data_IF_771597389045
#
_entry.id   IF_771597389045
#
_cell.length_a   1.000
_cell.length_b   1.000
_cell.length_c   1.000
_cell.angle_alpha   90.00
_cell.angle_beta   90.00
_cell.angle_gamma   90.00
#
_symmetry.space_group_name_H-M   'P 1'
#
loop_
_entity.id
_entity.type
_entity.pdbx_description
1 polymer ?
#
# COMPACT_ATOMS: atom_id res chain seq x y z
N UNK A 1 10.33 27.24 19.91
CA UNK A 1 9.39 26.96 20.74
C UNK A 1 8.37 25.59 20.25
N UNK A 2 8.78 24.74 21.30
CA UNK A 2 7.86 23.15 20.89
C UNK A 2 6.74 23.28 21.64
N UNK A 3 5.61 22.87 21.09
CA UNK A 3 4.21 23.31 22.07
C UNK A 3 4.36 22.27 22.96
N UNK A 4 3.24 22.38 24.36
CA UNK A 4 3.30 21.10 25.15
C UNK A 4 2.23 20.27 24.25
N UNK A 5 1.64 20.47 23.18
CA UNK A 5 1.52 19.23 22.41
C UNK A 5 1.85 18.69 21.62
N UNK A 6 3.30 19.40 21.46
CA UNK A 6 4.10 18.48 20.24
C UNK A 6 4.66 17.92 21.41
N UNK A 7 5.04 17.84 22.25
CA UNK A 7 5.73 17.02 23.43
C UNK A 7 5.38 15.06 23.38
N UNK A 8 3.89 15.93 23.84
CA UNK A 8 3.11 14.53 23.84
C UNK A 8 2.77 13.42 22.65
N UNK A 9 2.87 14.41 21.51
CA UNK A 9 2.94 13.59 20.43
C UNK A 9 4.54 12.88 20.20
N UNK A 10 5.05 13.61 20.70
CA UNK A 10 6.67 12.88 20.37
C UNK A 10 6.90 11.68 21.33
N UNK A 11 6.49 12.02 22.50
CA UNK A 11 6.31 10.61 23.31
C UNK A 11 5.61 8.97 22.85
N UNK A 12 4.17 9.73 22.53
CA UNK A 12 3.76 8.92 21.45
C UNK A 12 4.17 7.66 20.34
N UNK A 13 4.90 8.92 19.35
CA UNK A 13 5.55 8.51 18.39
C UNK A 13 6.41 7.47 19.06
N UNK A 14 7.37 8.01 19.95
CA UNK A 14 9.02 7.02 20.57
C UNK A 14 7.95 5.62 21.32
N UNK A 15 7.64 5.57 22.11
CA UNK A 15 6.77 4.28 22.51
C UNK A 15 6.41 3.82 21.58
N UNK A 16 5.36 3.64 20.44
CA UNK A 16 4.62 3.15 19.44
C UNK A 16 5.68 2.90 18.66
N UNK A 17 6.50 3.37 18.34
CA UNK A 17 7.95 2.86 17.35
C UNK A 17 8.51 2.14 18.31
N UNK A 18 8.85 1.83 19.53
CA UNK A 18 9.81 0.83 20.33
C UNK A 18 8.65 -0.58 20.16
N UNK A 19 7.14 -0.53 19.96
CA UNK A 19 6.35 -1.43 19.96
C UNK A 19 6.22 -2.16 18.76
N UNK A 20 6.61 -1.10 17.89
CA UNK A 20 6.60 -1.66 15.92
C UNK A 20 7.89 -2.27 15.80
N UNK A 21 8.99 -1.94 16.53
CA UNK A 21 10.40 -2.67 16.12
C UNK A 21 10.63 -3.91 17.16
N UNK A 22 9.97 -3.85 18.64
CA UNK A 22 9.72 -5.28 19.03
C UNK A 22 8.57 -6.05 18.15
N UNK A 23 7.36 -5.77 17.59
CA UNK A 23 6.51 -6.61 16.98
C UNK A 23 7.43 -7.30 15.51
N UNK A 24 8.01 -6.50 15.11
CA UNK A 24 9.07 -6.93 13.81
C UNK A 24 9.73 -8.17 14.54
N UNK A 25 10.52 -7.95 15.73
CA UNK A 25 11.49 -8.76 16.25
C UNK A 25 10.80 -10.35 16.37
N UNK A 26 9.75 -9.99 17.17
CA UNK A 26 8.68 -11.09 17.15
C UNK A 26 8.67 -11.75 16.00
N UNK A 27 7.91 -10.92 14.98
CA UNK A 27 7.69 -11.68 13.78
C UNK A 27 8.90 -12.17 13.19
N UNK A 28 9.72 -11.84 13.13
CA UNK A 28 11.01 -12.40 12.77
C UNK A 28 11.94 -13.18 12.92
N UNK A 29 11.97 -13.32 14.80
CA UNK A 29 12.78 -14.86 15.27
C UNK A 29 11.88 -15.16 16.57
N UNK A 30 10.92 -15.00 16.53
CA UNK A 30 9.75 -15.57 17.65
C UNK A 30 9.56 -16.40 16.81
N UNK A 31 8.23 -15.86 16.46
CA UNK A 31 7.10 -16.59 15.31
C UNK A 31 7.42 -16.15 14.19
N UNK A 32 8.51 -16.83 12.85
CA UNK A 32 8.79 -16.69 12.11
C UNK A 32 7.65 -16.82 11.01
N UNK A 33 7.18 -16.61 9.69
CA UNK A 33 5.61 -16.27 9.57
C UNK A 33 6.28 -18.29 8.09
N UNK A 34 5.25 -19.09 8.01
CA UNK A 34 5.78 -20.18 7.05
C UNK A 34 6.13 -19.64 6.05
N UNK A 35 7.35 -20.53 5.47
CA UNK A 35 7.91 -20.62 3.97
C UNK A 35 6.99 -20.54 2.97
N UNK A 36 5.99 -19.82 2.54
CA UNK A 36 5.24 -20.27 1.87
C UNK A 36 5.04 -19.52 0.84
N UNK A 37 4.79 -19.79 -0.76
CA UNK A 37 4.50 -18.55 -1.40
C UNK A 37 5.25 -17.78 -2.22
N UNK A 38 4.99 -16.17 -2.24
CA UNK A 38 6.15 -15.24 -2.75
C UNK A 38 7.41 -15.30 -1.20
N UNK A 39 6.60 -15.73 -0.34
CA UNK A 39 7.98 -15.59 1.34
C UNK A 39 9.11 -16.22 0.81
N UNK A 40 8.28 -18.08 0.59
CA UNK A 40 9.17 -18.77 -0.14
C UNK A 40 10.21 -18.58 -1.15
N UNK A 41 9.87 -18.32 -2.19
CA UNK A 41 10.47 -17.46 -3.05
C UNK A 41 11.50 -16.67 -2.71
N UNK A 42 11.65 -15.73 -2.12
CA UNK A 42 12.33 -14.71 -1.41
C UNK A 42 13.57 -15.63 -0.64
N UNK A 43 13.31 -15.76 0.15
CA UNK A 43 13.87 -17.13 1.14
C UNK A 43 14.97 -17.58 0.22
N UNK A 44 14.46 -18.43 -0.51
CA UNK A 44 15.40 -19.59 -1.80
C UNK A 44 16.11 -18.27 -2.70
N UNK A 45 15.70 -17.40 -2.65
CA UNK A 45 16.71 -16.46 -3.99
C UNK A 45 17.44 -15.74 -3.30
N UNK A 46 17.30 -15.82 -1.87
CA UNK A 46 18.16 -14.86 -1.05
C UNK A 46 19.49 -16.06 -0.80
N UNK A 47 18.84 -17.13 -0.18
CA UNK A 47 20.00 -18.45 -0.35
C UNK A 47 20.84 -18.61 -1.41
N UNK A 48 20.72 -18.16 -2.83
CA UNK A 48 21.48 -18.81 -3.74
C UNK A 48 22.65 -17.94 -3.73
N UNK A 49 23.49 -17.85 -3.95
CA UNK A 49 25.09 -17.24 -3.48
C UNK A 49 25.51 -16.75 -4.76
N UNK A 50 24.66 -16.72 -5.97
CA UNK A 50 24.64 -16.08 -7.21
C UNK A 50 23.83 -14.55 -7.57
N UNK A 51 24.52 -13.31 -7.80
CA UNK A 51 23.32 -12.32 -8.45
C UNK A 51 22.81 -13.37 -9.74
N UNK A 52 21.07 -13.71 -8.85
CA UNK A 52 20.31 -14.44 -10.03
C UNK A 52 19.57 -12.73 -10.47
N UNK A 53 19.26 -12.28 -11.56
CA UNK A 53 19.01 -11.23 -12.07
C UNK A 53 17.73 -11.69 -12.94
N UNK A 54 17.86 -12.74 -13.75
CA UNK A 54 16.54 -13.09 -14.37
C UNK A 54 15.75 -13.33 -13.91
N UNK A 55 15.50 -13.85 -12.91
CA UNK A 55 13.97 -14.07 -12.14
C UNK A 55 13.28 -12.90 -11.82
N UNK A 56 13.74 -11.40 -11.63
CA UNK A 56 13.26 -10.49 -11.05
C UNK A 56 13.47 -9.50 -12.44
N UNK A 57 13.17 -10.04 -13.44
CA UNK A 57 13.38 -9.36 -14.88
C UNK A 57 14.02 -7.56 -14.92
N UNK A 58 13.01 -6.52 -14.93
CA UNK A 58 13.72 -5.31 -15.12
C UNK A 58 14.16 -4.85 -13.43
N UNK A 59 13.64 -5.43 -12.21
CA UNK A 59 13.68 -5.31 -10.65
C UNK A 59 14.77 -5.61 -10.23
N UNK A 60 16.20 -4.91 -9.99
CA UNK A 60 17.54 -4.63 -9.59
C UNK A 60 17.67 -4.62 -8.09
N UNK A 61 16.83 -3.56 -7.73
CA UNK A 61 16.93 -3.21 -6.67
C UNK A 61 17.18 -4.81 -5.27
N UNK A 62 15.83 -4.85 -5.06
CA UNK A 62 16.02 -6.21 -4.43
C UNK A 62 17.28 -7.21 -4.27
N UNK A 63 17.57 -7.98 -5.71
CA UNK A 63 18.70 -8.68 -5.66
C UNK A 63 19.98 -8.55 -5.32
N UNK A 64 19.99 -6.88 -5.96
CA UNK A 64 21.32 -6.63 -5.40
C UNK A 64 21.60 -5.92 -3.99
N UNK A 65 20.26 -6.23 -2.96
CA UNK A 65 20.54 -6.16 -1.95
C UNK A 65 20.36 -7.70 -1.27
N UNK A 66 19.85 -8.60 -1.49
CA UNK A 66 20.09 -9.62 -1.30
C UNK A 66 21.81 -10.20 -1.26
N UNK A 67 22.18 -9.89 -2.37
CA UNK A 67 23.63 -10.11 -2.78
C UNK A 67 24.22 -9.52 -1.59
N UNK A 68 23.95 -8.36 -2.06
CA UNK A 68 25.12 -7.70 -0.76
C UNK A 68 25.39 -7.87 0.64
N UNK A 69 24.22 -8.17 1.15
CA UNK A 69 23.52 -8.75 2.53
C UNK A 69 24.00 -10.02 2.79
N UNK A 70 23.26 -10.83 1.82
CA UNK A 70 24.04 -12.51 2.08
C UNK A 70 25.90 -12.40 1.64
N UNK A 71 26.46 -11.53 1.41
CA UNK A 71 27.66 -11.44 0.93
C UNK A 71 28.55 -10.97 2.57
N UNK A 72 27.79 -10.24 3.09
CA UNK A 72 27.94 -9.66 4.75
C UNK A 72 27.79 -10.75 5.83
N UNK A 73 27.16 -11.92 5.35
CA UNK A 73 26.85 -13.01 6.50
C UNK A 73 25.67 -12.84 7.00
N UNK A 74 25.15 -12.00 6.32
CA UNK A 74 23.09 -11.62 7.26
C UNK A 74 22.63 -12.87 6.73
N UNK A 75 21.90 -13.16 7.40
CA UNK A 75 20.93 -14.50 7.31
C UNK A 75 19.41 -13.84 7.18
N UNK A 76 19.05 -14.37 6.16
CA UNK A 76 17.64 -13.79 5.27
C UNK A 76 16.52 -13.64 6.42
N UNK A 77 16.49 -13.98 7.87
CA UNK A 77 15.22 -13.45 8.40
C UNK A 77 16.09 -12.23 9.23
N UNK A 78 17.34 -12.14 9.51
CA UNK A 78 18.11 -10.87 10.10
C UNK A 78 17.70 -9.86 8.99
N UNK A 79 18.02 -10.02 7.73
CA UNK A 79 17.58 -8.90 6.68
C UNK A 79 16.46 -8.59 6.68
N UNK A 80 15.12 -9.48 6.54
CA UNK A 80 13.95 -9.05 6.87
C UNK A 80 13.25 -8.18 7.88
N UNK A 81 14.16 -8.66 9.17
CA UNK A 81 13.84 -8.05 10.35
C UNK A 81 15.01 -6.32 9.83
N UNK A 82 16.05 -6.50 9.76
CA UNK A 82 16.70 -4.57 9.12
C UNK A 82 15.64 -4.06 8.35
N UNK A 83 15.15 -4.60 7.19
CA UNK A 83 13.75 -4.23 6.21
C UNK A 83 12.45 -3.84 6.99
N UNK A 84 12.62 -4.26 8.12
CA UNK A 84 11.29 -3.98 8.60
C UNK A 84 11.69 -2.84 9.58
N UNK A 85 12.81 -2.59 10.13
CA UNK A 85 13.06 -1.39 11.29
C UNK A 85 12.78 -0.42 9.69
N UNK A 86 13.97 -0.37 8.88
CA UNK A 86 13.68 0.84 8.06
C UNK A 86 12.59 1.21 7.85
N UNK A 87 11.18 0.78 7.63
CA UNK A 87 10.39 1.14 7.52
C UNK A 87 9.81 1.83 8.35
N UNK A 88 10.24 1.98 9.29
CA UNK A 88 10.18 3.48 10.56
C UNK A 88 10.39 4.64 10.53
N UNK A 89 11.14 5.05 8.94
CA UNK A 89 11.20 5.85 8.63
C UNK A 89 9.93 6.88 7.85
N UNK A 90 9.24 6.10 7.13
CA UNK A 90 7.98 6.22 6.10
C UNK A 90 7.16 6.64 7.50
N UNK A 91 6.76 5.89 8.34
CA UNK A 91 6.11 5.95 9.01
C UNK A 91 5.84 6.90 10.00
N UNK A 92 7.21 7.08 10.40
CA UNK A 92 7.34 8.71 11.44
C UNK A 92 6.94 10.05 10.11
N UNK A 93 7.33 10.00 8.62
CA UNK A 93 7.30 10.20 8.40
C UNK A 93 5.60 11.06 8.06
N UNK A 94 4.54 9.81 7.40
CA UNK A 94 3.54 10.16 7.19
C UNK A 94 2.78 10.49 8.43
N UNK A 95 3.07 9.72 9.84
CA UNK A 95 2.36 10.38 11.01
C UNK A 95 1.98 11.95 11.21
N UNK A 96 2.69 12.72 10.44
CA UNK A 96 2.66 13.81 10.38
C UNK A 96 1.51 14.29 10.20
N UNK A 97 1.19 13.45 9.06
CA UNK A 97 -0.06 14.33 8.47
C UNK A 97 -1.35 13.42 9.49
N UNK A 98 -1.50 12.79 10.56
CA UNK A 98 -2.40 12.47 11.14
C UNK A 98 -2.23 13.25 12.67
N UNK A 99 -3.36 13.28 13.19
CA UNK A 99 -4.17 14.16 14.27
C UNK A 99 -3.30 13.09 15.30
N UNK A 100 -2.93 13.96 16.54
CA UNK A 100 -2.43 13.18 17.95
C UNK A 100 -3.31 12.34 18.15
N UNK A 101 -4.51 12.43 18.33
CA UNK A 101 -5.90 11.38 19.07
C UNK A 101 -6.07 10.33 18.20
N UNK A 102 -5.60 10.12 16.88
CA UNK A 102 -5.36 9.20 16.15
C UNK A 102 -4.14 8.40 15.75
N UNK A 103 -3.24 8.47 16.52
CA UNK A 103 -1.86 8.35 16.12
C UNK A 103 -2.11 6.84 16.56
N UNK A 104 -1.86 6.52 17.98
CA UNK A 104 -2.24 5.29 18.21
C UNK A 104 -2.86 4.06 17.45
N UNK A 105 -4.35 4.56 17.06
CA UNK A 105 -4.92 3.74 15.67
C UNK A 105 -4.24 3.07 14.66
N UNK A 106 -3.66 4.58 14.10
CA UNK A 106 -2.29 4.49 12.94
C UNK A 106 -1.00 3.62 13.41
N UNK A 107 -0.44 3.56 14.19
CA UNK A 107 0.54 2.73 15.00
C UNK A 107 0.30 1.48 15.28
N UNK A 108 -0.99 1.38 15.79
CA UNK A 108 -1.56 -0.27 16.17
C UNK A 108 -1.77 -1.44 14.60
N UNK A 109 -2.11 -0.40 13.48
CA UNK A 109 -1.91 -1.25 11.94
C UNK A 109 -0.18 -1.28 12.06
N UNK A 110 0.66 -0.79 12.03
CA UNK A 110 1.92 -1.47 11.52
C UNK A 110 2.42 -2.16 12.50
N UNK A 111 2.06 -2.38 13.75
CA UNK A 111 2.33 -3.35 14.70
C UNK A 111 2.08 -4.71 14.37
N UNK A 112 0.39 -5.07 14.22
CA UNK A 112 -0.50 -5.84 14.21
C UNK A 112 -0.43 -6.49 12.56
N UNK A 113 -1.07 -5.20 11.39
CA UNK A 113 -1.14 -5.77 10.17
C UNK A 113 -0.11 -5.76 9.46
N UNK A 114 1.09 -5.14 9.71
CA UNK A 114 2.03 -4.75 9.16
C UNK A 114 2.84 -6.37 8.27
N UNK A 115 3.75 -6.59 9.61
CA UNK A 115 4.17 -7.48 10.03
C UNK A 115 4.60 -8.85 8.85
N UNK A 116 3.21 -9.34 8.49
CA UNK A 116 2.54 -10.33 8.30
C UNK A 116 3.12 -10.14 6.68
N UNK A 117 2.76 -8.19 6.22
CA UNK A 117 2.51 -8.45 4.64
C UNK A 117 3.35 -7.91 4.12
N UNK A 118 4.49 -7.43 4.83
CA UNK A 118 5.95 -6.67 3.86
C UNK A 118 7.21 -7.69 3.55
N UNK A 119 6.74 -8.80 4.29
CA UNK A 119 7.73 -10.06 4.34
C UNK A 119 7.01 -10.50 2.89
N UNK A 120 5.72 -11.20 2.49
CA UNK A 120 4.98 -11.70 1.90
C UNK A 120 5.37 -10.84 0.26
N UNK A 121 5.59 -9.56 0.19
CA UNK A 121 4.77 -8.36 -0.87
C UNK A 121 6.01 -7.65 -0.58
N UNK A 122 7.63 -8.12 -0.35
CA UNK A 122 8.95 -7.61 0.04
C UNK A 122 9.53 -6.53 -1.17
N UNK A 123 8.72 -7.07 -2.36
CA UNK A 123 9.55 -5.77 -3.51
C UNK A 123 8.54 -4.80 -3.56
N UNK A 124 7.21 -5.11 -3.82
CA UNK A 124 6.39 -3.75 -3.96
C UNK A 124 6.17 -2.55 -2.40
N UNK A 125 6.04 -3.77 -1.21
CA UNK A 125 6.93 -3.06 -0.32
C UNK A 125 8.04 -1.82 -0.51
N UNK A 126 9.14 -2.58 -0.53
CA UNK A 126 10.60 -1.68 -0.76
C UNK A 126 10.74 -0.43 -1.87
N UNK A 127 9.78 -0.60 -3.12
CA UNK A 127 9.34 0.02 -3.92
C UNK A 127 8.33 1.33 -3.31
N UNK A 128 7.03 1.06 -2.16
CA UNK A 128 6.64 1.77 -1.70
C UNK A 128 7.47 2.77 -0.81
N UNK A 129 8.29 1.97 -0.30
CA UNK A 129 9.25 2.57 0.77
C UNK A 129 9.92 3.73 -0.01
N UNK A 130 10.58 3.50 -0.60
CA UNK A 130 11.52 4.18 -1.46
C UNK A 130 10.91 5.60 -2.27
N UNK A 131 9.42 5.00 -2.72
CA UNK A 131 8.43 6.24 -3.03
C UNK A 131 7.86 6.88 -2.42
N UNK A 132 7.31 7.00 -0.89
CA UNK A 132 7.23 7.56 -0.06
C UNK A 132 8.58 8.50 0.40
N UNK A 133 9.69 8.12 0.64
CA UNK A 133 10.57 8.89 0.60
C UNK A 133 10.76 10.07 -0.64
N UNK A 134 10.47 9.48 -2.08
CA UNK A 134 10.44 10.39 -3.05
C UNK A 134 9.26 11.53 -2.85
N UNK A 135 8.30 11.05 -2.06
CA UNK A 135 7.29 12.31 -1.57
C UNK A 135 7.40 13.04 -0.97
N UNK A 136 8.45 12.95 0.15
CA UNK A 136 8.43 13.54 1.32
C UNK A 136 9.93 14.23 1.21
N UNK A 137 11.08 13.87 0.36
CA UNK A 137 12.28 14.43 0.57
C UNK A 137 12.16 15.40 -0.28
N UNK A 138 12.96 16.95 -0.56
CA UNK A 138 13.41 17.82 -1.59
C UNK A 138 14.69 17.49 -1.99
N UNK A 139 14.65 18.65 -3.31
CA UNK A 139 16.19 18.71 -3.49
C UNK A 139 16.15 17.28 -4.72
N UNK A 140 17.69 17.10 -4.93
CA UNK A 140 18.30 16.28 -5.85
C UNK A 140 18.30 14.56 -5.66
N UNK A 141 17.92 14.45 -4.16
CA UNK A 141 18.08 13.24 -3.31
C UNK A 141 16.21 12.61 -3.24
N UNK A 142 15.59 13.63 -4.05
CA UNK A 142 14.15 13.31 -4.56
C UNK A 142 14.39 11.97 -5.62
N UNK A 143 14.86 12.99 -6.79
CA UNK A 143 14.99 11.80 -7.80
C UNK A 143 15.89 10.54 -7.76
N UNK A 144 17.00 10.20 -7.00
CA UNK A 144 17.63 9.13 -6.42
C UNK A 144 16.53 7.94 -6.10
N UNK A 145 15.46 8.70 -5.29
CA UNK A 145 14.50 7.71 -4.47
C UNK A 145 13.28 7.29 -5.39
N UNK A 146 13.22 8.32 -6.49
CA UNK A 146 12.46 7.82 -7.71
C UNK A 146 12.72 7.04 -8.30
N UNK A 147 14.18 7.14 -8.55
CA UNK A 147 14.92 5.78 -9.38
C UNK A 147 14.86 4.55 -9.07
N UNK A 148 15.06 4.82 -7.26
CA UNK A 148 14.90 3.34 -6.61
C UNK A 148 14.13 2.89 -6.31
N UNK A 149 12.72 3.68 -6.85
CA UNK A 149 11.74 3.11 -6.89
C UNK A 149 11.02 2.33 -8.28
N UNK A 150 11.20 2.92 -8.97
CA UNK A 150 11.07 2.36 -10.39
C UNK A 150 12.10 0.78 -10.75
N UNK A 151 13.28 0.44 -10.32
CA UNK A 151 14.00 -0.71 -10.39
C UNK A 151 14.02 -1.41 -9.49
N UNK A 152 12.63 -0.80 -8.42
CA UNK A 152 12.50 -1.98 -7.59
C UNK A 152 10.94 -3.24 -7.80
N UNK A 153 10.05 -1.96 -8.81
CA UNK A 153 9.52 -2.40 -9.17
C UNK A 153 8.34 -1.21 -10.23
N UNK A 154 7.93 -2.00 -10.84
CA UNK A 154 7.35 -0.76 -12.01
C UNK A 154 5.95 -0.10 -11.74
N UNK A 155 5.32 -0.70 -10.40
CA UNK A 155 4.18 -0.39 -9.83
C UNK A 155 4.75 1.55 -9.69
N UNK A 156 5.73 1.69 -9.47
CA UNK A 156 6.48 3.34 -8.90
C UNK A 156 5.73 4.03 -10.16
N UNK A 157 5.91 3.32 -11.59
CA UNK A 157 5.60 4.11 -12.59
C UNK A 157 4.17 4.82 -12.30
N UNK A 158 2.88 4.11 -12.24
CA UNK A 158 1.34 4.27 -11.65
C UNK A 158 1.09 4.77 -10.42
N UNK A 159 2.10 5.01 -9.32
CA UNK A 159 2.15 5.81 -8.62
C UNK A 159 2.30 7.51 -8.36
N UNK A 160 3.41 7.39 -9.29
CA UNK A 160 3.77 8.72 -9.96
C UNK A 160 2.85 9.42 -10.73
N UNK A 161 2.13 9.01 -11.57
CA UNK A 161 1.11 9.21 -12.30
C UNK A 161 -0.02 9.98 -11.55
N UNK A 162 -0.58 8.56 -10.58
CA UNK A 162 -1.78 8.76 -9.37
C UNK A 162 -1.39 10.52 -9.23
N UNK A 163 -0.44 10.50 -8.34
CA UNK A 163 0.23 11.43 -7.20
C UNK A 163 0.73 12.45 -8.24
N UNK A 164 0.77 12.59 -9.27
CA UNK A 164 0.80 14.01 -10.11
C UNK A 164 -0.30 14.27 -11.40
N UNK A 165 -1.52 13.88 -11.18
CA UNK A 165 -2.56 13.89 -11.43
C UNK A 165 -2.74 15.70 -11.47
N UNK A 166 -3.19 16.82 -11.45
CA UNK A 166 -3.64 18.16 -11.63
C UNK A 166 -5.23 18.05 -11.55
N UNK A 167 -6.16 16.95 -11.44
CA UNK A 167 -7.37 17.20 -11.22
C UNK A 167 -8.22 18.40 -10.10
N UNK A 168 -8.58 19.44 -10.24
CA UNK A 168 -8.90 20.64 -9.75
C UNK A 168 -10.51 20.34 -9.18
N UNK A 169 -11.42 19.75 -9.93
CA UNK A 169 -13.05 19.37 -9.81
C UNK A 169 -13.13 18.69 -9.04
N UNK A 170 -13.73 18.86 -7.80
CA UNK A 170 -14.65 18.01 -6.46
C UNK A 170 -15.42 17.18 -7.42
N UNK A 171 -16.34 17.40 -8.76
CA UNK A 171 -17.51 16.90 -9.36
C UNK A 171 -16.85 15.44 -9.79
N UNK A 172 -15.88 15.41 -10.08
CA UNK A 172 -15.29 14.56 -10.90
C UNK A 172 -14.58 13.58 -9.26
N UNK A 173 -14.21 13.91 -8.47
CA UNK A 173 -14.20 12.96 -7.50
C UNK A 173 -15.10 12.14 -6.96
N UNK A 174 -16.33 13.20 -7.11
CA UNK A 174 -17.68 12.26 -7.10
C UNK A 174 -18.19 10.97 -7.99
N UNK A 175 -17.81 11.64 -8.53
CA UNK A 175 -18.45 10.92 -9.73
C UNK A 175 -17.22 9.42 -10.10
N UNK A 176 -15.94 9.89 -9.62
CA UNK A 176 -15.16 8.94 -9.66
C UNK A 176 -15.80 7.78 -8.45
N UNK A 177 -15.96 8.24 -7.20
CA UNK A 177 -15.89 7.49 -6.24
C UNK A 177 -17.58 6.55 -6.49
N UNK A 178 -18.63 7.82 -7.00
CA UNK A 178 -19.58 6.85 -7.23
C UNK A 178 -19.76 5.47 -8.26
N UNK A 179 -18.92 5.96 -9.12
CA UNK A 179 -18.59 4.78 -10.42
C UNK A 179 -18.17 3.32 -9.95
N UNK A 180 -17.05 3.83 -9.14
CA UNK A 180 -16.53 2.76 -8.49
C UNK A 180 -17.05 1.91 -7.44
N UNK A 181 -17.95 2.48 -6.66
CA UNK A 181 -18.86 2.18 -5.96
C UNK A 181 -19.79 0.99 -5.89
N UNK A 182 -20.24 1.67 -7.71
CA UNK A 182 -21.37 0.81 -8.79
C UNK A 182 -20.88 -0.28 -8.95
N UNK A 183 -19.61 0.07 -9.43
CA UNK A 183 -18.72 -1.36 -9.97
C UNK A 183 -18.82 -1.98 -8.66
N UNK A 184 -18.11 -1.77 -7.23
CA UNK A 184 -18.13 -2.65 -6.42
C UNK A 184 -19.51 -3.42 -6.11
N UNK A 185 -20.66 -3.17 -6.20
CA UNK A 185 -22.06 -3.64 -5.48
C UNK A 185 -21.99 -4.74 -7.25
N UNK A 186 -21.69 -4.30 -8.26
CA UNK A 186 -21.79 -4.90 -9.16
C UNK A 186 -20.86 -6.29 -9.34
N UNK A 187 -19.47 -6.11 -8.82
CA UNK A 187 -18.78 -7.26 -8.38
C UNK A 187 -19.18 -8.23 -7.38
N UNK A 188 -19.97 -7.83 -6.52
CA UNK A 188 -20.30 -8.27 -5.19
C UNK A 188 -21.52 -9.36 -5.94
N UNK A 189 -22.15 -8.92 -6.42
CA UNK A 189 -23.90 -9.53 -7.38
C UNK A 189 -23.01 -10.55 -8.47
N UNK A 190 -21.52 -10.62 -8.83
CA UNK A 190 -20.70 -11.74 -10.04
C UNK A 190 -21.02 -11.14 -11.09
N UNK A 191 -20.85 -10.07 -11.16
CA UNK A 191 -20.90 -9.09 -12.53
C UNK A 191 -19.69 -8.70 -12.77
N UNK A 192 -18.49 -8.64 -12.29
CA UNK A 192 -17.26 -7.98 -12.23
C UNK A 192 -16.75 -8.25 -13.00
N UNK A 193 -15.53 -7.99 -13.01
CA UNK A 193 -14.06 -8.17 -14.04
C UNK A 193 -14.06 -9.60 -14.60
N UNK A 194 -14.03 -10.33 -12.82
CA UNK A 194 -14.15 -11.36 -13.08
C UNK A 194 -14.86 -12.56 -13.79
N UNK A 195 -15.93 -12.54 -14.14
CA UNK A 195 -16.91 -12.96 -14.77
C UNK A 195 -17.27 -12.37 -16.28
N UNK A 196 -16.77 -11.09 -16.45
CA UNK A 196 -15.81 -10.61 -17.87
C UNK A 196 -15.09 -11.53 -18.35
N UNK A 197 -13.63 -11.72 -17.63
CA UNK A 197 -12.96 -12.47 -17.73
C UNK A 197 -13.18 -14.10 -18.02
N UNK A 198 -13.82 -14.81 -17.10
CA UNK A 198 -14.61 -15.86 -17.73
C UNK A 198 -15.17 -16.11 -19.38
N UNK A 199 -16.16 -14.97 -19.56
CA UNK A 199 -16.57 -14.77 -21.21
C UNK A 199 -15.72 -14.58 -21.79
N UNK A 200 -14.52 -13.87 -21.37
CA UNK A 200 -13.17 -13.38 -22.73
C UNK A 200 -12.95 -15.03 -22.89
N UNK A 201 -12.69 -15.77 -22.19
CA UNK A 201 -12.04 -17.09 -21.89
C UNK A 201 -12.79 -18.41 -22.54
N UNK A 202 -14.26 -18.43 -22.61
CA UNK A 202 -15.16 -18.48 -23.00
C UNK A 202 -15.16 -18.85 -24.65
N UNK A 203 -14.81 -17.87 -25.13
CA UNK A 203 -15.12 -17.37 -26.41
C UNK A 203 -14.20 -17.59 -27.25
N UNK A 204 -12.95 -18.52 -26.61
CA UNK A 204 -12.21 -19.32 -27.54
C UNK A 204 -11.32 -18.33 -28.94
N UNK A 205 -10.51 -17.76 -28.21
CA UNK A 205 -10.09 -16.51 -29.06
C UNK A 205 -9.33 -17.24 -30.20
N UNK A 206 -8.88 -18.77 -30.19
CA UNK A 206 -8.16 -19.09 -31.48
C UNK A 206 -6.81 -19.00 -31.06
N UNK A 207 -5.93 -18.25 -30.28
CA UNK A 207 -4.45 -17.85 -29.50
C UNK A 207 -4.56 -18.95 -28.15
N UNK A 208 -3.81 -19.58 -28.87
CA UNK A 208 -3.53 -21.00 -27.63
C UNK A 208 -2.79 -20.13 -26.46
N UNK A 209 -2.17 -19.39 -26.70
CA UNK A 209 -1.34 -19.04 -25.34
C UNK A 209 -2.02 -17.63 -24.65
N UNK A 210 -2.73 -17.09 -25.36
CA UNK A 210 -3.55 -16.34 -24.27
C UNK A 210 -4.47 -16.46 -23.96
N UNK A 211 -4.86 -17.56 -24.71
CA UNK A 211 -6.28 -19.01 -23.94
C UNK A 211 -5.86 -19.79 -22.14
N UNK A 212 -4.53 -19.99 -22.82
CA UNK A 212 -3.69 -20.68 -21.53
C UNK A 212 -3.39 -19.80 -20.17
N UNK A 213 -2.87 -18.33 -20.63
CA UNK A 213 -2.87 -17.51 -19.71
C UNK A 213 -3.88 -16.92 -19.16
N UNK A 214 -5.26 -16.82 -19.62
CA UNK A 214 -6.21 -16.22 -19.11
C UNK A 214 -6.94 -17.21 -18.28
N UNK A 215 -6.97 -18.11 -18.85
CA UNK A 215 -7.21 -19.52 -18.00
C UNK A 215 -6.77 -19.76 -16.93
N UNK A 216 -5.31 -19.70 -16.63
CA UNK A 216 -4.71 -19.77 -14.98
C UNK A 216 -4.62 -18.64 -14.42
N UNK A 217 -5.30 -16.83 -15.12
CA UNK A 217 -5.58 -16.18 -14.35
C UNK A 217 -6.72 -16.47 -13.58
N UNK A 218 -7.61 -16.93 -14.22
CA UNK A 218 -9.30 -17.36 -13.93
C UNK A 218 -9.36 -18.12 -12.65
N UNK A 219 -8.49 -19.45 -12.90
CA UNK A 219 -8.30 -20.17 -11.44
C UNK A 219 -7.46 -20.02 -10.38
N UNK A 220 -6.38 -18.81 -10.75
CA UNK A 220 -6.14 -17.89 -9.79
C UNK A 220 -6.84 -16.61 -8.78
N UNK A 221 -7.78 -16.70 -9.43
CA UNK A 221 -9.00 -15.47 -9.01
C UNK A 221 -10.20 -16.41 -8.19
N UNK A 222 -10.07 -17.41 -8.95
CA UNK A 222 -11.75 -18.54 -7.68
C UNK A 222 -10.94 -19.34 -6.49
N UNK A 223 -9.90 -19.50 -6.74
CA UNK A 223 -9.61 -19.69 -5.41
C UNK A 223 -9.47 -18.43 -4.14
N UNK A 224 -9.33 -17.53 -4.45
CA UNK A 224 -8.59 -16.70 -3.62
C UNK A 224 -9.87 -15.37 -3.12
N UNK A 225 -11.27 -16.38 -2.75
CA UNK A 225 -12.47 -15.31 -2.47
C UNK A 225 -12.49 -15.28 -0.99
N UNK A 226 -11.36 -14.91 0.10
CA UNK A 226 -11.37 -15.08 0.81
C UNK A 226 -11.68 -13.74 2.11
N UNK A 227 -12.82 -13.84 3.02
CA UNK A 227 -13.68 -13.18 3.91
C UNK A 227 -12.83 -12.26 4.79
N UNK A 228 -11.53 -12.11 5.06
CA UNK A 228 -10.66 -11.35 5.52
C UNK A 228 -10.47 -10.11 4.86
N UNK A 229 -11.04 -10.32 3.40
CA UNK A 229 -10.39 -8.73 2.48
C UNK A 229 -12.01 -7.79 2.55
N UNK A 230 -12.71 -7.99 3.15
CA UNK A 230 -14.30 -7.40 2.91
C UNK A 230 -13.89 -5.92 3.98
N UNK A 231 -13.29 -6.46 4.69
CA UNK A 231 -13.13 -5.23 5.91
C UNK A 231 -12.12 -3.95 5.84
N UNK A 232 -11.12 -4.54 4.99
CA UNK A 232 -10.15 -3.89 3.98
C UNK A 232 -11.23 -2.63 2.87
N UNK A 233 -11.89 -3.10 2.46
CA UNK A 233 -12.45 -2.89 1.24
C UNK A 233 -13.70 -1.85 1.55
N UNK A 234 -14.22 -2.01 2.90
CA UNK A 234 -15.06 -1.45 3.86
C UNK A 234 -14.43 -0.20 4.25
N UNK A 235 -12.95 0.19 4.66
CA UNK A 235 -12.42 1.26 5.16
C UNK A 235 -12.07 2.15 4.53
N UNK A 236 -11.75 1.29 2.72
CA UNK A 236 -11.25 2.29 1.51
C UNK A 236 -12.34 2.80 0.93
N UNK A 237 -13.72 2.56 0.83
CA UNK A 237 -15.07 3.06 -0.03
C UNK A 237 -15.06 3.80 1.47
N UNK A 238 -14.68 3.57 2.56
CA UNK A 238 -15.37 4.74 3.63
C UNK A 238 -14.15 6.08 3.62
N UNK A 239 -12.82 5.31 3.63
CA UNK A 239 -11.56 6.46 3.38
C UNK A 239 -11.99 7.37 2.01
N UNK A 240 -12.38 6.70 0.80
CA UNK A 240 -12.79 7.22 -0.36
C UNK A 240 -14.04 8.12 -0.45
N UNK A 241 -14.80 8.37 0.21
CA UNK A 241 -16.09 8.73 0.38
C UNK A 241 -16.15 10.24 1.21
N UNK A 242 -14.89 9.67 2.87
CA UNK A 242 -14.11 11.06 3.51
C UNK A 242 -13.69 12.16 2.67
N UNK A 243 -12.92 11.16 1.71
CA UNK A 243 -11.73 12.38 1.22
C UNK A 243 -12.85 13.09 -0.19
N UNK A 244 -13.63 12.64 -0.68
CA UNK A 244 -14.80 13.50 -1.49
C UNK A 244 -15.50 14.65 -0.64
N UNK A 245 -16.29 13.91 0.19
CA UNK A 245 -16.22 14.90 1.24
C UNK A 245 -15.44 16.21 1.91
N UNK A 246 -14.67 15.81 2.05
CA UNK A 246 -12.87 16.76 2.58
C UNK A 246 -12.53 17.81 1.13
N UNK A 247 -12.89 17.41 0.00
CA UNK A 247 -12.60 18.03 -1.00
C UNK A 247 -14.00 18.96 -1.59
N UNK A 248 -15.13 18.60 -1.23
CA UNK A 248 -16.57 19.44 -1.41
C UNK A 248 -16.47 20.40 -0.27
N UNK A 249 -15.82 20.34 0.58
CA UNK A 249 -16.04 21.85 2.26
C UNK A 249 -14.77 22.37 1.71
N UNK A 250 -13.93 22.49 0.55
CA UNK A 250 -13.10 22.96 -0.03
C UNK A 250 -11.49 22.97 0.45
N UNK A 251 -11.04 21.36 0.87
CA UNK A 251 -10.31 20.91 1.31
C UNK A 251 -9.05 20.75 -0.29
N UNK A 252 -7.57 20.73 0.08
CA UNK A 252 -6.84 21.18 -0.95
C UNK A 252 -6.01 19.16 -0.63
N UNK A 253 -5.60 18.90 -1.91
CA UNK A 253 -5.36 17.44 -1.58
C UNK A 253 -3.52 17.59 -1.86
N UNK A 254 -3.05 16.67 -0.78
CA UNK A 254 -1.25 16.73 -1.18
C UNK A 254 -1.00 15.49 -2.26
N UNK A 255 -0.24 15.30 -2.34
CA UNK A 255 -0.04 14.19 -3.73
C UNK A 255 -0.12 12.67 -2.61
N UNK A 256 0.03 12.75 -1.03
CA UNK A 256 0.33 11.34 -0.65
C UNK A 256 -1.52 10.78 -0.95
N UNK A 257 -2.58 11.88 -0.87
CA UNK A 257 -4.16 11.31 -0.84
C UNK A 257 -4.39 11.31 -2.16
N UNK A 258 -3.81 11.67 -3.24
CA UNK A 258 -4.07 11.73 -4.59
C UNK A 258 -3.65 10.18 -4.99
N UNK A 259 -2.39 9.56 -4.25
CA UNK A 259 -2.01 8.37 -4.72
C UNK A 259 -2.91 7.26 -4.30
N UNK A 260 -3.49 7.71 -2.74
CA UNK A 260 -4.31 6.98 -1.78
C UNK A 260 -5.38 6.76 -2.62
N UNK A 261 -6.17 8.03 -3.19
CA UNK A 261 -7.33 7.85 -3.53
C UNK A 261 -7.52 6.85 -5.06
N UNK A 262 -6.88 7.24 -5.80
CA UNK A 262 -6.42 6.40 -7.05
C UNK A 262 -6.42 5.09 -7.16
N UNK A 263 -5.44 4.71 -6.01
CA UNK A 263 -5.18 3.39 -5.45
C UNK A 263 -6.51 2.95 -5.23
N UNK A 264 -6.87 3.44 -4.51
CA UNK A 264 -8.35 2.94 -3.12
C UNK A 264 -9.21 2.52 -5.15
N UNK A 265 -10.21 3.42 -5.65
CA UNK A 265 -10.64 3.25 -6.93
C UNK A 265 -10.11 1.75 -7.79
N UNK A 266 -8.85 1.81 -8.03
CA UNK A 266 -8.29 0.36 -8.52
C UNK A 266 -8.54 -0.54 -7.43
N UNK A 267 -8.56 -0.06 -6.41
CA UNK A 267 -8.46 -1.73 -5.31
C UNK A 267 -10.08 -2.35 -5.59
N UNK A 268 -10.81 -1.34 -5.57
CA UNK A 268 -12.36 -1.38 -4.99
C UNK A 268 -12.63 -2.07 -6.57
N UNK A 269 -12.77 -1.34 -7.64
CA UNK A 269 -12.97 -1.59 -9.05
C UNK A 269 -12.89 -3.12 -9.20
N UNK A 270 -11.45 -3.80 -8.48
CA UNK A 270 -10.71 -5.09 -9.25
C UNK A 270 -11.09 -5.71 -7.51
N UNK A 271 -12.23 -5.48 -6.74
CA UNK A 271 -12.45 -6.03 -5.74
C UNK A 271 -12.56 -7.52 -6.15
N UNK A 272 -13.14 -8.11 -6.40
CA UNK A 272 -13.29 -9.55 -7.27
C UNK A 272 -11.95 -10.50 -8.00
N UNK A 273 -11.21 -9.24 -8.07
CA UNK A 273 -9.73 -9.87 -8.94
C UNK A 273 -9.00 -9.16 -7.94
N UNK A 274 -8.57 -10.14 -6.91
CA UNK A 274 -7.44 -9.83 -5.83
C UNK A 274 -6.01 -9.69 -6.32
N UNK A 275 -5.85 -10.19 -7.34
CA UNK A 275 -3.88 -10.08 -7.82
C UNK A 275 -4.17 -8.69 -8.86
N UNK A 276 -4.84 -8.06 -9.21
CA UNK A 276 -4.59 -6.45 -9.94
C UNK A 276 -5.67 -5.64 -8.77
N UNK A 277 -6.30 -6.48 -7.72
CA UNK A 277 -6.60 -4.69 -6.65
C UNK A 277 -4.91 -4.59 -5.84
N UNK A 278 -4.35 -5.89 -5.47
CA UNK A 278 -3.34 -6.00 -4.52
C UNK A 278 -1.85 -5.60 -5.19
N UNK A 279 -2.34 -5.46 -6.56
CA UNK A 279 -1.10 -4.78 -7.32
C UNK A 279 -1.05 -3.03 -7.86
N UNK A 280 -1.57 -3.37 -8.50
CA UNK A 280 -2.04 -2.10 -9.03
C UNK A 280 -2.76 -0.58 -7.92
N UNK A 281 -3.76 -1.30 -7.00
CA UNK A 281 -4.06 -0.71 -5.89
C UNK A 281 -3.54 -0.57 -4.84
N UNK A 282 -2.24 -1.31 -4.27
CA UNK A 282 -1.60 -1.59 -3.67
C UNK A 282 -1.21 -0.67 -2.62
N UNK A 283 -1.05 0.22 -2.61
CA UNK A 283 -0.68 1.48 -2.16
C UNK A 283 -2.12 2.20 -1.02
N UNK A 284 -3.21 1.77 -1.63
CA UNK A 284 -4.36 2.28 -0.40
C UNK A 284 -4.84 0.52 -0.10
N UNK A 285 -4.33 -0.28 -0.79
CA UNK A 285 -4.94 -1.61 -0.10
C UNK A 285 -4.26 -2.20 1.03
N UNK A 286 -2.62 -2.16 1.08
CA UNK A 286 -2.37 -2.32 2.17
C UNK A 286 -2.03 -1.03 3.26
N UNK A 287 -2.42 -0.19 2.98
CA UNK A 287 -2.14 1.25 3.84
C UNK A 287 -3.54 1.58 4.12
N UNK A 288 -5.04 0.91 3.80
CA UNK A 288 -6.05 1.46 4.21
C UNK A 288 -6.13 2.23 5.49
N UNK A 289 -6.02 1.70 6.45
CA UNK A 289 -6.39 2.29 7.91
C UNK A 289 -5.28 3.35 7.65
N UNK A 290 -4.09 3.72 7.95
CA UNK A 290 -3.20 4.97 7.21
C UNK A 290 -3.84 5.72 6.54
N UNK A 291 -4.63 5.44 5.25
CA UNK A 291 -5.20 6.56 4.58
C UNK A 291 -6.37 7.08 5.13
N UNK A 292 -6.84 6.07 5.86
CA UNK A 292 -8.54 6.65 6.41
C UNK A 292 -8.44 7.77 7.64
N UNK A 293 -7.33 7.11 8.37
CA UNK A 293 -6.62 8.41 9.21
C UNK A 293 -5.93 9.48 8.88
N UNK A 294 -5.24 9.44 7.97
CA UNK A 294 -4.70 10.60 7.00
C UNK A 294 -6.13 11.44 6.50
N UNK A 295 -7.27 11.28 6.00
CA UNK A 295 -8.13 11.53 5.46
C UNK A 295 -9.20 12.41 6.73
N UNK A 296 -9.15 11.51 7.84
CA UNK A 296 -10.03 11.67 9.03
C UNK A 296 -9.79 12.81 9.78
N UNK A 297 -7.70 13.02 9.63
CA UNK A 297 -7.37 14.11 10.45
C UNK A 297 -7.65 15.20 9.64
N UNK A 298 -8.10 15.28 8.68
CA UNK A 298 -8.74 16.81 8.18
C UNK A 298 -9.97 17.83 8.83
N UNK A 299 -10.63 16.79 9.21
CA UNK A 299 -12.07 17.39 9.97
C UNK A 299 -11.71 17.57 11.27
N UNK A 300 -12.19 18.57 11.28
CA UNK A 300 -12.18 18.95 13.54
C UNK A 300 -13.63 19.45 13.57
N UNK A 301 -13.86 19.19 14.84
CA UNK A 301 -15.47 19.45 15.12
C UNK A 301 -15.47 21.16 15.91
N UNK A 302 -16.23 21.93 15.46
CA UNK A 302 -16.06 22.89 16.32
C UNK A 302 -17.21 23.02 17.65
N UNK A 303 -17.11 23.45 18.72
CA UNK A 303 -17.79 23.63 19.76
C UNK A 303 -19.02 23.58 19.77
N UNK A 304 -19.33 23.72 18.90
CA UNK A 304 -21.18 23.58 18.27
C UNK A 304 -21.14 22.06 17.29
N UNK A 305 -20.58 21.36 17.63
CA UNK A 305 -20.34 20.03 16.99
C UNK A 305 -20.35 20.09 15.62
N UNK A 306 -20.53 20.95 14.78
CA UNK A 306 -20.40 21.14 12.97
C UNK A 306 -18.85 21.18 12.83
N UNK A 307 -18.94 20.38 11.64
CA UNK A 307 -17.51 20.08 11.11
C UNK A 307 -17.03 21.06 9.89
N UNK A 308 -15.76 21.44 10.41
CA UNK A 308 -15.35 22.11 9.21
C UNK A 308 -14.03 21.56 9.00
N UNK A 309 -13.36 21.86 7.75
CA UNK A 309 -12.14 21.17 6.96
C UNK A 309 -11.01 22.48 7.57
N UNK A 310 -9.94 21.53 7.83
CA UNK A 310 -8.83 22.30 8.16
C UNK A 310 -8.04 22.76 7.03
N UNK A 311 -7.88 24.26 7.01
CA UNK A 311 -6.90 24.77 6.08
C UNK A 311 -5.56 24.13 6.68
N UNK A 312 -4.23 23.68 5.75
CA UNK A 312 -3.25 23.56 6.68
C UNK A 312 -2.47 25.09 6.09
#
# INVERSE_FOLDING_TARGET
>A
MINNSDYGRICIVFILSFFYVYAIYRFNFINPPPLESDYLQYFETYNYTTLYLDRFGVELILPILFYIFNSLGVEFFNFSFLLGIFWLIPIILLSKEVRSSYLIFYFLFFIFYFPANYAFLMRQYLCFYFFLLYLCCSGRLRFLFLFLSIFTHLSAIVFLIFCKTNIKNKEFFYFSFLAVFVIFLGNQLGLGFSSVLQFVVNLDIGIYDIQRKLSMLTRLGDENVFNDSILNYVILILSMFLHCVYLSAGGKNNNIMLLMFFSACIAVMFSDFKILANRFGFAAFFFSIPYFFIVLSRFSLNSSGKFFVRSN
#
